data_IF_639779592680
#
_entry.id   IF_639779592680
#
_cell.length_a   1.000
_cell.length_b   1.000
_cell.length_c   1.000
_cell.angle_alpha   90.00
_cell.angle_beta   90.00
_cell.angle_gamma   90.00
#
_symmetry.space_group_name_H-M   'P 1'
#
loop_
_entity.id
_entity.type
_entity.pdbx_description
1 polymer ?
#
# COMPACT_ATOMS: atom_id res chain seq x y z
N UNK A 1 -19.40 26.01 -4.20
CA UNK A 1 -20.06 25.54 -2.81
C UNK A 1 -19.39 24.01 -3.51
N UNK A 2 -18.68 23.41 -1.80
CA UNK A 2 -18.63 22.32 -2.07
C UNK A 2 -19.73 21.37 -2.00
N UNK A 3 -19.27 20.23 -3.27
CA UNK A 3 -20.29 19.22 -3.21
C UNK A 3 -20.30 18.59 -1.92
N UNK A 4 -21.56 18.16 -1.81
CA UNK A 4 -21.80 17.41 -0.09
C UNK A 4 -21.08 15.59 -0.25
N UNK A 5 -20.14 15.24 0.79
CA UNK A 5 -20.17 13.72 0.64
C UNK A 5 -21.09 12.71 0.23
N UNK A 6 -22.31 12.96 -0.07
CA UNK A 6 -23.08 12.34 -0.57
C UNK A 6 -23.16 12.24 -2.11
N UNK A 7 -22.75 13.61 -2.56
CA UNK A 7 -22.83 13.80 -4.16
C UNK A 7 -21.55 13.41 -4.46
N UNK A 8 -20.90 13.56 -4.07
CA UNK A 8 -19.28 12.31 -4.41
C UNK A 8 -19.45 11.14 -4.23
N UNK A 9 -19.86 10.79 -3.03
CA UNK A 9 -20.46 9.21 -3.30
C UNK A 9 -21.23 8.92 -4.09
N UNK A 10 -22.34 9.32 -4.58
CA UNK A 10 -23.03 9.20 -5.90
C UNK A 10 -22.14 8.95 -7.03
N UNK A 11 -21.66 10.47 -7.56
CA UNK A 11 -20.70 10.27 -8.50
C UNK A 11 -19.32 9.30 -8.54
N UNK A 12 -19.17 8.83 -7.49
CA UNK A 12 -18.27 7.67 -7.33
C UNK A 12 -18.55 6.36 -7.66
N UNK A 13 -19.63 6.00 -6.79
CA UNK A 13 -20.23 4.79 -7.12
C UNK A 13 -20.83 4.67 -8.88
N UNK A 14 -21.91 5.76 -9.42
CA UNK A 14 -21.92 5.41 -10.87
C UNK A 14 -20.34 5.10 -11.68
N UNK A 15 -19.68 6.13 -11.51
CA UNK A 15 -18.29 5.31 -12.43
C UNK A 15 -17.71 4.44 -12.09
N UNK A 16 -17.87 3.97 -10.29
CA UNK A 16 -17.71 2.53 -10.21
C UNK A 16 -18.51 1.64 -11.37
N UNK A 17 -19.66 1.52 -11.00
CA UNK A 17 -20.74 0.79 -11.94
C UNK A 17 -20.27 0.93 -13.40
N UNK A 18 -20.16 2.00 -14.03
CA UNK A 18 -20.21 2.15 -15.41
C UNK A 18 -18.97 1.87 -15.64
N UNK A 19 -17.85 1.41 -14.98
CA UNK A 19 -16.28 0.66 -15.47
C UNK A 19 -16.40 -0.66 -15.03
N UNK A 20 -17.59 -1.40 -14.75
CA UNK A 20 -17.68 -3.00 -13.78
C UNK A 20 -17.63 -3.46 -12.62
N UNK A 21 -17.26 -2.42 -12.24
CA UNK A 21 -17.28 -2.86 -10.39
C UNK A 21 -18.61 -3.36 -10.16
N UNK A 22 -18.64 -4.10 -9.47
CA UNK A 22 -19.91 -4.69 -8.42
C UNK A 22 -20.13 -4.56 -7.14
N UNK A 23 -20.76 -4.29 -6.36
CA UNK A 23 -21.12 -4.58 -4.98
C UNK A 23 -22.51 -5.33 -4.88
N UNK A 24 -21.57 -6.31 -4.63
CA UNK A 24 -22.36 -7.64 -4.18
C UNK A 24 -23.20 -8.22 -2.46
N UNK A 25 -24.03 -7.15 -2.02
CA UNK A 25 -24.34 -7.76 -0.79
C UNK A 25 -23.60 -6.49 0.01
N UNK A 26 -22.74 -5.48 -0.68
CA UNK A 26 -21.97 -4.30 0.73
C UNK A 26 -22.76 -3.35 -0.48
N UNK A 27 -22.50 -2.11 0.95
CA UNK A 27 -22.59 -0.54 0.61
C UNK A 27 -21.09 0.14 0.79
N UNK A 28 -20.92 1.18 0.45
CA UNK A 28 -20.20 2.00 1.02
C UNK A 28 -21.27 3.42 1.42
N UNK A 29 -20.70 3.29 2.94
CA UNK A 29 -21.24 4.22 3.78
C UNK A 29 -20.59 5.33 4.18
N UNK A 30 -20.78 6.56 5.14
CA UNK A 30 -19.99 7.65 5.76
C UNK A 30 -20.34 6.85 7.05
N UNK A 31 -18.97 6.41 7.83
CA UNK A 31 -19.01 6.73 9.27
C UNK A 31 -18.86 7.38 10.52
N UNK A 32 -19.02 8.54 9.69
CA UNK A 32 -18.70 9.71 10.70
C UNK A 32 -17.19 10.17 10.39
N UNK A 33 -16.53 12.10 11.02
CA UNK A 33 -16.33 12.67 10.91
C UNK A 33 -14.96 12.21 11.20
N UNK A 34 -14.61 11.04 11.63
CA UNK A 34 -13.13 10.74 11.95
C UNK A 34 -12.54 9.59 11.29
N UNK A 35 -13.46 8.48 10.75
CA UNK A 35 -13.18 7.61 9.78
C UNK A 35 -13.67 7.55 9.07
N UNK A 36 -14.39 8.93 8.18
CA UNK A 36 -14.65 8.49 6.66
C UNK A 36 -15.66 7.96 6.26
N UNK A 37 -15.39 7.21 5.46
CA UNK A 37 -16.23 6.26 4.57
C UNK A 37 -15.27 4.83 5.04
N UNK A 38 -16.36 3.97 4.64
CA UNK A 38 -16.72 2.33 5.04
C UNK A 38 -17.27 1.55 4.05
N UNK A 39 -16.86 0.36 4.19
CA UNK A 39 -17.52 -0.90 3.64
C UNK A 39 -18.86 -1.56 4.57
N UNK A 40 -19.70 -1.42 4.42
CA UNK A 40 -21.31 -2.00 4.79
C UNK A 40 -21.48 -3.20 4.63
N UNK A 41 -22.00 -4.28 4.89
CA UNK A 41 -23.02 -5.35 4.61
C UNK A 41 -24.26 -4.92 4.47
N UNK A 42 -25.02 -4.91 3.04
CA UNK A 42 -25.87 -4.42 2.50
C UNK A 42 -27.71 -4.54 3.37
N UNK A 43 -28.11 -3.92 3.70
CA UNK A 43 -29.72 -3.87 4.59
C UNK A 43 -30.44 -5.21 3.90
N UNK A 44 -30.30 -5.08 2.89
CA UNK A 44 -31.38 -6.20 1.60
C UNK A 44 -30.71 -6.56 0.70
N UNK A 45 -29.68 -7.07 1.00
CA UNK A 45 -28.81 -7.93 0.21
C UNK A 45 -29.54 -9.11 0.12
N UNK A 46 -29.52 -9.97 -1.64
CA UNK A 46 -29.03 -11.05 -1.45
C UNK A 46 -27.91 -11.67 -1.37
N UNK A 47 -28.12 -12.42 -0.12
CA UNK A 47 -26.15 -13.39 0.13
C UNK A 47 -26.26 -14.07 -1.24
N UNK A 48 -25.24 -14.54 -1.70
CA UNK A 48 -24.40 -15.19 -2.74
C UNK A 48 -23.91 -16.46 -1.70
N UNK A 49 -23.73 -17.31 -2.12
CA UNK A 49 -23.55 -18.43 -1.02
C UNK A 49 -21.98 -18.65 -1.30
N UNK A 50 -21.01 -17.60 -2.17
CA UNK A 50 -19.93 -17.60 -2.52
C UNK A 50 -19.21 -16.94 -1.38
N UNK A 51 -19.92 -15.88 -0.45
CA UNK A 51 -19.05 -15.32 0.23
C UNK A 51 -18.22 -13.65 -0.35
N UNK A 52 -18.43 -13.25 -1.67
CA UNK A 52 -17.89 -12.73 -2.51
C UNK A 52 -18.97 -11.03 -1.99
N UNK A 53 -18.36 -10.38 -1.44
CA UNK A 53 -19.31 -8.86 -1.23
C UNK A 53 -19.09 -7.55 -2.08
N UNK A 54 -17.80 -7.85 -3.17
CA UNK A 54 -17.48 -6.82 -3.72
C UNK A 54 -16.31 -6.91 -4.97
N UNK A 55 -16.65 -6.88 -6.36
CA UNK A 55 -15.08 -7.10 -7.02
C UNK A 55 -15.10 -6.17 -8.11
N UNK A 56 -14.07 -5.67 -8.31
CA UNK A 56 -13.67 -4.55 -8.80
C UNK A 56 -12.94 -4.65 -9.79
N UNK A 57 -12.74 -4.70 -11.22
CA UNK A 57 -12.21 -5.05 -12.30
C UNK A 57 -10.15 -3.85 -12.26
N UNK A 58 -9.52 -5.12 -12.23
CA UNK A 58 -7.51 -4.44 -12.14
C UNK A 58 -7.55 -3.06 -12.31
N UNK A 59 -8.37 -3.18 -13.94
CA UNK A 59 -8.07 -1.75 -15.06
C UNK A 59 -8.54 -0.25 -14.46
N UNK A 60 -9.14 -0.40 -12.55
CA UNK A 60 -9.44 0.59 -12.12
C UNK A 60 -8.27 0.97 -11.02
N UNK A 61 -7.67 -0.36 -10.91
CA UNK A 61 -6.68 -0.11 -9.81
C UNK A 61 -5.38 0.74 -10.39
N UNK A 62 -5.02 1.40 -9.51
CA UNK A 62 -3.94 2.80 -9.73
C UNK A 62 -2.51 1.34 -8.96
N UNK A 63 -1.99 1.05 -9.50
CA UNK A 63 -0.46 0.06 -9.73
C UNK A 63 0.49 0.59 -10.03
N UNK A 64 1.73 0.00 -9.92
CA UNK A 64 3.18 0.45 -10.55
C UNK A 64 2.60 0.31 -12.34
N UNK A 65 2.25 -0.95 -12.49
CA UNK A 65 2.47 -1.43 -14.12
C UNK A 65 0.94 -0.41 -14.55
N UNK A 66 -0.01 0.07 -13.84
CA UNK A 66 -0.88 1.19 -14.48
C UNK A 66 -0.30 2.14 -14.72
N UNK A 67 0.47 2.88 -13.74
CA UNK A 67 1.13 3.84 -14.17
C UNK A 67 2.26 3.66 -15.78
N UNK A 68 3.05 2.66 -15.60
CA UNK A 68 4.07 2.54 -16.49
C UNK A 68 3.24 2.37 -18.23
N UNK A 69 2.08 1.80 -18.25
CA UNK A 69 0.94 2.15 -18.93
C UNK A 69 -0.04 2.65 -19.26
N UNK A 70 0.16 3.63 -18.90
CA UNK A 70 -0.56 4.77 -19.31
C UNK A 70 0.03 5.22 -19.64
N UNK A 71 -0.80 6.30 -20.94
CA UNK A 71 -0.02 6.55 -22.29
C UNK A 71 0.69 8.41 -22.47
N UNK A 72 0.10 8.92 -21.19
CA UNK A 72 0.91 10.50 -21.03
C UNK A 72 2.22 10.23 -19.95
N UNK A 73 1.84 9.26 -18.76
CA UNK A 73 2.78 9.37 -17.92
C UNK A 73 3.90 8.58 -17.97
N UNK A 74 3.01 7.00 -18.28
CA UNK A 74 4.08 6.30 -18.69
C UNK A 74 5.33 5.76 -19.28
N UNK A 75 5.72 6.84 -20.57
CA UNK A 75 6.89 6.62 -21.55
C UNK A 75 8.04 7.22 -20.47
N UNK A 76 7.94 8.22 -19.59
CA UNK A 76 8.66 9.27 -18.45
C UNK A 76 8.86 8.58 -17.55
N UNK A 77 8.08 7.67 -16.77
CA UNK A 77 8.03 6.52 -15.89
C UNK A 77 9.05 5.68 -15.81
N UNK A 78 8.64 4.96 -17.12
CA UNK A 78 9.37 3.64 -17.55
C UNK A 78 10.81 3.92 -17.81
N UNK A 79 11.20 5.08 -18.55
CA UNK A 79 12.49 5.86 -18.69
C UNK A 79 13.23 5.23 -17.12
N UNK A 80 12.59 5.99 -16.19
CA UNK A 80 13.25 6.73 -14.82
C UNK A 80 13.46 5.03 -14.04
N UNK A 81 12.64 3.84 -14.61
CA UNK A 81 12.11 3.00 -13.57
C UNK A 81 13.19 2.31 -14.46
N UNK A 82 13.59 2.14 -15.75
CA UNK A 82 14.65 1.42 -15.98
C UNK A 82 16.34 1.44 -15.61
N UNK A 83 16.16 3.16 -15.58
CA UNK A 83 17.32 3.74 -14.86
C UNK A 83 17.56 3.41 -13.48
N UNK A 84 16.84 2.75 -12.98
CA UNK A 84 16.84 2.54 -11.45
C UNK A 84 16.34 3.88 -10.51
N UNK A 85 15.99 5.20 -11.05
CA UNK A 85 15.63 6.33 -10.48
C UNK A 85 14.12 6.43 -9.51
N UNK A 86 13.30 5.56 -10.45
CA UNK A 86 12.23 5.72 -9.64
C UNK A 86 11.62 3.85 -9.06
N UNK A 87 11.25 3.99 -7.85
CA UNK A 87 10.67 2.70 -7.32
C UNK A 87 9.09 2.20 -7.69
N UNK A 88 8.70 0.98 -7.75
CA UNK A 88 7.08 0.91 -7.27
C UNK A 88 6.13 1.76 -6.66
N UNK A 89 6.77 1.98 -5.43
CA UNK A 89 5.73 2.85 -5.04
C UNK A 89 5.58 4.63 -4.94
N UNK A 90 6.96 4.95 -5.37
CA UNK A 90 7.41 6.22 -6.06
C UNK A 90 6.12 6.71 -7.48
N UNK A 91 6.97 5.54 -8.38
CA UNK A 91 5.67 5.67 -9.34
C UNK A 91 4.35 5.84 -8.98
N UNK A 92 3.87 5.14 -7.63
CA UNK A 92 2.14 5.56 -7.49
C UNK A 92 2.13 6.80 -6.73
N UNK A 93 2.93 7.19 -6.16
CA UNK A 93 3.19 8.38 -5.64
C UNK A 93 2.72 9.94 -6.81
N UNK A 94 4.48 10.23 -7.45
CA UNK A 94 3.83 10.85 -9.00
C UNK A 94 2.71 10.12 -9.82
N UNK A 95 2.33 9.43 -9.93
CA UNK A 95 0.84 9.34 -10.32
C UNK A 95 -0.51 9.73 -9.53
N UNK A 96 -0.50 9.70 -8.39
CA UNK A 96 -1.80 10.18 -7.55
C UNK A 96 -1.22 11.52 -7.56
N UNK A 97 -0.30 12.52 -7.43
CA UNK A 97 0.00 13.65 -7.24
C UNK A 97 0.14 14.38 -8.84
N UNK A 98 -0.09 14.03 -9.99
CA UNK A 98 -0.17 14.42 -10.85
C UNK A 98 -1.33 14.04 -11.47
N UNK A 99 -2.13 13.13 -11.38
CA UNK A 99 -4.23 12.76 -11.48
C UNK A 99 -4.50 13.63 -10.63
N UNK A 100 -4.39 14.42 -9.38
CA UNK A 100 -5.01 15.41 -8.65
C UNK A 100 -5.08 16.51 -9.18
N UNK A 101 -3.92 16.87 -9.98
CA UNK A 101 -4.05 18.30 -10.43
C UNK A 101 -4.27 18.14 -11.94
N UNK A 102 -4.52 17.34 -12.25
CA UNK A 102 -5.12 16.66 -13.87
C UNK A 102 -6.72 17.40 -13.82
N UNK A 103 -7.13 18.11 -14.69
CA UNK A 103 -8.20 18.57 -14.65
C UNK A 103 -9.50 17.35 -15.35
N UNK A 104 -8.77 16.78 -16.31
CA UNK A 104 -9.56 15.33 -17.11
C UNK A 104 -9.04 14.28 -16.58
N UNK A 105 -8.75 14.28 -15.07
CA UNK A 105 -8.63 12.90 -14.40
C UNK A 105 -9.66 11.70 -14.78
N UNK A 106 -9.31 10.67 -15.41
CA UNK A 106 -10.30 9.35 -15.51
C UNK A 106 -10.48 8.95 -14.08
N UNK A 107 -9.82 9.18 -12.81
CA UNK A 107 -10.04 8.68 -11.78
C UNK A 107 -10.55 9.50 -11.00
N UNK A 108 -10.82 11.12 -11.31
CA UNK A 108 -11.79 12.24 -10.78
C UNK A 108 -12.56 11.90 -9.97
N UNK A 109 -13.62 11.01 -10.29
CA UNK A 109 -14.56 10.61 -8.91
C UNK A 109 -14.34 9.98 -8.10
N UNK A 110 -13.00 9.04 -8.11
CA UNK A 110 -12.26 8.23 -6.79
C UNK A 110 -11.73 9.44 -6.17
N UNK A 111 -10.95 9.69 -6.80
CA UNK A 111 -9.55 10.62 -5.95
C UNK A 111 -10.50 11.90 -5.18
N UNK A 112 -11.86 12.42 -5.62
CA UNK A 112 -12.75 12.87 -5.07
C UNK A 112 -13.11 12.26 -4.12
N UNK A 113 -13.33 11.13 -3.57
CA UNK A 113 -13.41 10.55 -2.55
C UNK A 113 -12.53 10.54 -1.22
N UNK A 114 -11.45 10.52 -1.74
CA UNK A 114 -10.19 10.00 -1.04
C UNK A 114 -9.54 11.21 -0.03
N UNK A 115 -9.37 11.37 1.06
CA UNK A 115 -9.12 12.43 2.53
C UNK A 115 -8.39 13.51 1.90
N UNK A 116 -8.72 14.55 2.15
CA UNK A 116 -7.81 15.75 1.92
C UNK A 116 -6.86 16.06 3.34
N UNK A 117 -6.95 15.76 4.31
CA UNK A 117 -6.52 15.48 5.73
C UNK A 117 -6.23 14.42 6.36
N UNK A 118 -4.99 13.94 7.19
CA UNK A 118 -4.86 13.14 7.70
C UNK A 118 -4.12 13.25 9.09
N UNK A 119 -4.71 12.17 10.01
CA UNK A 119 -4.25 12.29 11.33
C UNK A 119 -3.07 11.82 11.84
N UNK A 120 -2.37 12.11 10.56
CA UNK A 120 -0.92 11.01 11.05
C UNK A 120 0.10 12.34 10.99
N UNK A 121 1.46 12.17 11.55
CA UNK A 121 2.19 13.54 12.32
C UNK A 121 2.97 14.34 11.67
N UNK A 122 3.15 13.90 9.97
CA UNK A 122 3.26 14.40 8.91
C UNK A 122 2.23 15.39 8.45
N UNK A 123 1.25 15.39 8.90
CA UNK A 123 0.39 16.70 8.82
C UNK A 123 -0.13 17.59 10.38
N UNK A 124 0.77 17.07 11.32
CA UNK A 124 0.34 17.63 12.75
C UNK A 124 1.59 18.75 12.33
N UNK A 125 0.30 20.34 13.19
CA UNK A 125 1.24 21.19 13.55
C UNK A 125 1.97 21.51 14.52
N UNK A 126 2.68 22.52 14.99
CA UNK A 126 3.87 22.39 15.46
C UNK A 126 3.90 22.34 16.55
N UNK A 127 2.70 22.33 17.52
CA UNK A 127 1.90 22.47 18.87
C UNK A 127 1.57 21.02 19.06
N UNK A 128 1.10 20.59 18.15
CA UNK A 128 0.24 18.86 17.96
C UNK A 128 1.84 18.06 18.18
N UNK A 129 3.10 18.27 17.03
CA UNK A 129 3.84 17.21 17.09
C UNK A 129 4.45 18.06 17.88
N UNK A 130 4.61 18.72 19.10
CA UNK A 130 5.08 18.76 20.54
C UNK A 130 5.21 18.18 21.50
N UNK A 131 3.89 17.35 21.35
CA UNK A 131 3.42 16.35 22.45
C UNK A 131 3.86 15.56 21.90
N UNK A 132 4.54 15.33 21.35
CA UNK A 132 5.39 13.94 20.83
C UNK A 132 6.58 14.21 21.33
N UNK A 133 7.26 15.55 21.32
CA UNK A 133 8.64 14.81 21.87
C UNK A 133 9.21 13.96 23.22
N UNK A 134 10.11 13.65 22.78
CA UNK A 134 10.81 12.42 23.76
C UNK A 134 10.50 11.31 23.41
N UNK A 135 9.52 11.32 22.32
CA UNK A 135 9.42 9.82 21.46
C UNK A 135 9.88 9.33 20.52
N UNK A 136 10.35 8.42 20.44
CA UNK A 136 10.76 7.56 19.26
C UNK A 136 9.89 8.04 17.50
N UNK A 137 8.61 8.27 17.79
CA UNK A 137 7.86 8.97 16.41
C UNK A 137 8.12 10.54 16.50
N UNK A 138 8.62 11.01 17.51
CA UNK A 138 8.91 12.41 16.96
C UNK A 138 9.71 12.65 16.46
N UNK A 139 11.03 11.81 16.98
CA UNK A 139 12.02 12.20 15.74
C UNK A 139 12.07 11.62 14.24
N UNK A 140 11.81 10.16 14.62
CA UNK A 140 11.63 9.52 12.86
C UNK A 140 10.72 10.64 11.97
N UNK A 141 9.23 11.11 12.70
CA UNK A 141 8.62 12.46 11.81
C UNK A 141 9.31 13.44 11.82
N UNK A 142 9.90 14.15 12.40
CA UNK A 142 10.75 15.09 11.58
C UNK A 142 11.79 14.79 10.65
N UNK A 143 12.69 13.75 11.44
CA UNK A 143 13.21 12.93 9.83
C UNK A 143 12.77 13.15 8.39
N UNK A 144 11.88 12.56 8.67
CA UNK A 144 10.79 11.89 6.99
C UNK A 144 10.34 13.89 6.97
N UNK A 145 9.41 14.44 7.60
CA UNK A 145 9.26 15.87 7.07
C UNK A 145 10.45 16.63 6.31
N UNK A 146 11.55 16.55 6.78
CA UNK A 146 12.88 17.07 6.02
C UNK A 146 13.20 16.33 4.98
N UNK A 147 13.07 14.66 4.90
CA UNK A 147 13.54 14.09 3.97
C UNK A 147 12.32 13.88 2.58
N UNK A 148 11.24 13.82 3.22
CA UNK A 148 9.64 13.99 2.43
C UNK A 148 9.91 15.70 1.17
N UNK A 149 10.52 16.67 1.90
CA UNK A 149 11.03 17.83 1.40
C UNK A 149 11.87 18.19 0.48
N UNK A 150 13.37 17.49 0.91
CA UNK A 150 14.05 17.43 -0.25
C UNK A 150 13.73 16.71 -1.40
N UNK A 151 13.09 15.17 -1.04
CA UNK A 151 12.82 14.64 -2.15
C UNK A 151 11.84 15.22 -3.19
N UNK A 152 10.93 16.44 -2.73
CA UNK A 152 9.96 17.16 -3.33
C UNK A 152 10.93 17.89 -4.34
N UNK A 153 11.80 18.95 -3.57
CA UNK A 153 12.08 19.88 -3.68
C UNK A 153 13.06 19.36 -5.29
N UNK A 154 13.94 18.61 -4.66
CA UNK A 154 14.86 17.85 -6.14
C UNK A 154 14.11 16.66 -6.88
N UNK A 155 13.21 16.16 -6.73
CA UNK A 155 12.79 15.53 -8.07
C UNK A 155 11.54 15.52 -7.91
N UNK A 156 10.00 15.48 -7.03
CA UNK A 156 8.65 15.65 -7.74
C UNK A 156 8.52 16.64 -8.34
N UNK A 157 8.79 17.73 -7.47
CA UNK A 157 8.08 19.27 -8.45
C UNK A 157 8.35 19.12 -9.76
N UNK A 158 9.73 18.68 -10.39
CA UNK A 158 10.19 19.17 -11.52
C UNK A 158 10.15 18.22 -12.75
N UNK A 159 9.73 17.01 -12.29
CA UNK A 159 9.19 15.79 -12.74
C UNK A 159 7.69 15.75 -13.01
N UNK A 160 6.53 16.42 -11.85
CA UNK A 160 5.63 16.62 -12.26
C UNK A 160 4.82 17.65 -12.88
N UNK A 161 5.95 18.43 -13.20
CA UNK A 161 5.82 19.99 -13.91
C UNK A 161 6.05 19.30 -15.22
N UNK A 162 7.02 18.84 -15.65
CA UNK A 162 7.65 18.42 -16.36
C UNK A 162 6.12 17.07 -17.21
N UNK A 163 6.00 16.55 -16.41
CA UNK A 163 4.51 15.74 -16.77
C UNK A 163 3.28 16.29 -17.42
N UNK A 164 3.11 17.45 -16.38
CA UNK A 164 1.52 18.14 -16.75
C UNK A 164 1.81 19.04 -18.07
N UNK A 165 3.34 19.57 -18.48
CA UNK A 165 3.38 20.66 -19.62
C UNK A 165 2.62 19.94 -21.28
N UNK A 166 2.99 18.58 -21.20
CA UNK A 166 2.71 17.71 -21.93
C UNK A 166 1.19 17.65 -22.33
N UNK A 167 0.13 18.03 -21.86
CA UNK A 167 -1.34 18.38 -21.52
C UNK A 167 -1.78 19.50 -22.54
N UNK A 168 -1.62 19.77 -23.73
CA UNK A 168 -2.12 20.51 -24.65
C UNK A 168 -3.34 21.58 -24.12
N UNK A 169 -3.92 20.88 -22.94
CA UNK A 169 -5.55 22.08 -22.96
C UNK A 169 -5.38 22.31 -21.68
N UNK A 170 -4.01 22.73 -20.87
CA UNK A 170 -3.55 23.33 -19.74
C UNK A 170 -3.20 24.59 -19.57
N UNK A 171 -4.21 26.03 -19.98
CA UNK A 171 -4.11 27.19 -20.13
C UNK A 171 -3.78 27.65 -18.85
N UNK A 172 -4.05 27.00 -17.46
CA UNK A 172 -3.51 27.07 -16.38
C UNK A 172 -2.87 25.66 -15.72
N UNK A 173 -1.70 25.49 -15.49
CA UNK A 173 -1.05 24.58 -14.58
C UNK A 173 -0.88 25.15 -13.13
N UNK A 174 -1.81 24.58 -12.01
CA UNK A 174 -1.46 25.16 -10.79
C UNK A 174 -0.16 24.74 -10.41
N UNK A 175 0.47 26.04 -9.63
CA UNK A 175 0.90 25.37 -9.68
C UNK A 175 1.92 24.24 -8.05
N UNK A 176 2.92 23.00 -8.53
CA UNK A 176 2.43 21.84 -7.99
C UNK A 176 3.10 22.60 -6.74
N UNK A 177 2.59 21.67 -5.90
CA UNK A 177 2.99 21.90 -3.75
C UNK A 177 3.38 21.37 -3.60
N UNK A 178 3.99 21.01 -2.56
CA UNK A 178 4.21 20.11 -1.48
C UNK A 178 3.64 19.58 -0.91
N UNK A 179 2.28 20.24 -0.48
CA UNK A 179 0.77 19.68 -0.12
C UNK A 179 0.45 18.64 -1.04
N UNK A 180 0.23 18.64 -2.54
CA UNK A 180 -0.03 17.33 -3.44
C UNK A 180 0.71 16.04 -3.69
N UNK A 181 2.42 16.61 -3.08
CA UNK A 181 2.84 15.06 -2.88
C UNK A 181 2.80 14.54 -1.94
N UNK A 182 2.73 15.20 -0.65
CA UNK A 182 2.49 15.04 0.77
C UNK A 182 1.36 14.20 0.68
N UNK A 183 0.34 15.26 0.03
CA UNK A 183 -1.22 14.11 0.09
C UNK A 183 -1.20 12.63 -0.72
N UNK A 184 -0.66 12.42 -1.75
CA UNK A 184 -0.30 11.10 -2.55
C UNK A 184 0.99 10.09 -1.84
N UNK A 185 1.74 11.04 -1.17
CA UNK A 185 2.70 9.81 -0.45
C UNK A 185 1.64 9.06 1.40
N UNK A 186 0.47 10.42 1.56
CA UNK A 186 -0.11 9.76 2.68
C UNK A 186 -1.71 8.90 2.35
N UNK A 187 -1.83 8.78 0.87
CA UNK A 187 -2.63 8.04 0.46
C UNK A 187 -1.99 7.02 0.28
N UNK A 188 -1.11 6.41 -0.52
CA UNK A 188 -0.76 5.69 -0.56
C UNK A 188 -0.02 4.86 0.81
N UNK A 189 0.02 5.15 1.86
CA UNK A 189 0.86 4.50 3.06
C UNK A 189 -1.04 4.32 3.60
N UNK A 190 -2.04 4.90 3.64
CA UNK A 190 -3.06 4.81 4.57
C UNK A 190 -4.30 3.82 3.63
N UNK A 191 -3.66 3.43 2.06
CA UNK A 191 -4.85 2.93 1.80
C UNK A 191 -4.22 1.77 -0.02
N UNK A 192 -3.18 1.78 0.33
CA UNK A 192 -2.07 0.57 -0.62
C UNK A 192 -2.81 -0.45 0.03
N UNK A 193 -2.99 -1.71 -0.91
CA UNK A 193 -3.70 -3.11 -0.80
C UNK A 193 -2.11 -3.65 -1.39
N UNK A 194 -1.96 -4.78 -0.70
CA UNK A 194 -1.25 -5.93 -1.33
C UNK A 194 -1.72 -6.75 -2.38
N UNK A 195 -1.25 -6.71 -3.80
CA UNK A 195 -2.66 -7.35 -4.66
C UNK A 195 -1.75 -8.65 -5.41
N UNK A 196 -3.07 -9.42 -5.38
CA UNK A 196 -1.51 -10.73 -5.93
C UNK A 196 -2.25 -10.67 -7.31
N UNK A 197 -1.14 -10.29 -8.50
CA UNK A 197 -1.66 -10.20 -9.67
C UNK A 197 -0.88 -11.14 -10.59
N UNK A 198 -1.66 -11.96 -11.43
CA UNK A 198 -1.01 -13.12 -12.16
C UNK A 198 0.35 -12.58 -13.06
N UNK A 199 0.97 -13.50 -13.19
CA UNK A 199 2.40 -12.52 -14.23
C UNK A 199 1.76 -12.37 -15.10
N UNK A 200 0.44 -13.06 -16.03
CA UNK A 200 0.18 -12.36 -17.40
C UNK A 200 -0.12 -11.18 -17.68
N UNK A 201 -0.44 -10.74 -16.20
CA UNK A 201 -1.07 -9.32 -16.15
C UNK A 201 -0.22 -8.07 -16.07
N UNK A 202 0.96 -8.72 -15.38
CA UNK A 202 2.28 -7.95 -14.71
C UNK A 202 2.94 -7.88 -15.95
N UNK A 203 3.00 -8.85 -17.02
CA UNK A 203 3.87 -9.26 -18.01
C UNK A 203 2.92 -9.53 -19.47
N UNK A 204 2.24 -8.70 -20.04
CA UNK A 204 1.95 -9.26 -20.95
C UNK A 204 2.85 -9.60 -21.94
N UNK A 205 2.71 -10.98 -22.54
CA UNK A 205 3.65 -11.29 -23.61
C UNK A 205 2.76 -10.75 -24.64
N UNK A 206 4.38 -10.05 -25.50
CA UNK A 206 4.11 -9.35 -26.24
C UNK A 206 3.78 -9.76 -27.64
N UNK A 207 2.57 -9.49 -28.03
CA UNK A 207 1.57 -10.16 -29.23
C UNK A 207 3.03 -9.39 -30.61
N UNK A 208 3.62 -10.74 -31.02
CA UNK A 208 4.62 -10.66 -32.19
C UNK A 208 5.90 -11.20 -32.05
N UNK A 209 5.90 -12.64 -32.01
CA UNK A 209 7.01 -13.18 -32.35
C UNK A 209 5.95 -14.78 -32.79
N UNK A 210 5.92 -14.82 -34.16
CA UNK A 210 5.79 -15.85 -35.29
C UNK A 210 7.06 -17.15 -34.62
N UNK A 211 6.43 -17.95 -34.46
CA UNK A 211 7.20 -19.24 -34.33
C UNK A 211 7.97 -19.44 -35.72
N UNK A 212 8.81 -19.43 -35.84
CA UNK A 212 9.75 -19.79 -36.68
C UNK A 212 10.60 -20.95 -35.76
N UNK A 213 10.32 -22.50 -36.06
CA UNK A 213 11.45 -23.79 -35.72
C UNK A 213 12.45 -23.29 -37.20
N UNK A 214 13.57 -22.90 -36.31
CA UNK A 214 15.35 -23.36 -36.55
C UNK A 214 16.11 -23.99 -35.63
N UNK A 215 16.29 -24.95 -35.79
CA UNK A 215 17.00 -26.06 -35.05
C UNK A 215 18.79 -25.31 -35.21
N UNK A 216 19.24 -24.59 -34.41
CA UNK A 216 21.00 -24.68 -34.28
C UNK A 216 20.94 -24.85 -33.13
N UNK A 217 21.90 -25.81 -33.05
CA UNK A 217 22.67 -26.78 -31.33
C UNK A 217 23.55 -25.80 -31.20
N UNK A 218 23.54 -25.42 -29.70
CA UNK A 218 24.15 -25.18 -28.89
C UNK A 218 25.94 -25.15 -28.89
N UNK A 219 26.76 -23.79 -28.29
CA UNK A 219 27.81 -23.90 -27.96
C UNK A 219 27.95 -22.78 -26.64
N UNK A 220 28.43 -23.05 -25.74
CA UNK A 220 28.05 -22.60 -24.59
C UNK A 220 28.69 -21.08 -24.42
N UNK A 221 28.26 -20.40 -23.39
CA UNK A 221 29.05 -19.19 -22.47
C UNK A 221 27.52 -18.25 -21.76
N UNK A 222 27.82 -19.57 -20.30
CA UNK A 222 27.19 -19.02 -19.58
C UNK A 222 27.27 -17.70 -18.49
N UNK A 223 26.45 -17.12 -19.17
CA UNK A 223 26.62 -14.68 -18.21
C UNK A 223 25.19 -14.82 -17.62
N UNK A 224 25.23 -15.61 -16.80
CA UNK A 224 24.15 -15.46 -15.82
C UNK A 224 24.22 -14.33 -14.94
N UNK A 225 23.19 -13.27 -15.73
CA UNK A 225 22.65 -11.69 -15.44
C UNK A 225 22.00 -12.18 -14.40
N UNK A 226 22.28 -12.16 -13.06
CA UNK A 226 21.73 -12.15 -11.65
C UNK A 226 21.71 -10.34 -11.83
N UNK A 227 20.61 -9.75 -11.89
CA UNK A 227 20.49 -8.46 -11.80
C UNK A 227 20.37 -8.31 -10.42
N UNK A 228 21.70 -7.67 -9.68
CA UNK A 228 22.12 -7.01 -8.28
C UNK A 228 20.75 -5.59 -8.63
N UNK A 229 19.80 -5.68 -7.89
CA UNK A 229 18.83 -4.39 -7.23
C UNK A 229 19.73 -3.48 -6.81
N UNK A 230 20.06 -2.52 -7.32
CA UNK A 230 20.79 -1.35 -6.34
C UNK A 230 20.28 -0.42 -6.20
N UNK A 231 19.30 -1.32 -4.40
CA UNK A 231 18.60 0.02 -3.75
C UNK A 231 19.28 1.00 -3.18
N UNK A 232 19.35 1.85 -3.87
CA UNK A 232 19.65 3.78 -3.24
C UNK A 232 18.38 3.98 -2.10
N UNK A 233 17.98 2.89 -1.08
CA UNK A 233 17.59 3.55 0.11
C UNK A 233 18.13 4.41 1.10
N UNK A 234 17.15 5.45 0.96
CA UNK A 234 17.64 6.57 1.80
C UNK A 234 16.69 5.69 3.69
N UNK A 235 17.39 5.48 4.62
CA UNK A 235 17.30 4.49 5.59
C UNK A 235 17.04 5.04 6.40
N UNK A 236 15.15 4.57 6.95
CA UNK A 236 14.33 5.06 7.54
C UNK A 236 14.13 3.43 8.09
N UNK A 237 15.02 3.30 9.56
CA UNK A 237 15.48 2.01 10.23
C UNK A 237 14.10 1.40 10.79
N UNK A 238 13.64 0.34 10.17
CA UNK A 238 13.34 -0.78 9.96
C UNK A 238 11.53 -1.29 9.93
N UNK A 239 11.05 -1.81 9.13
CA UNK A 239 10.41 -3.07 9.01
C UNK A 239 10.50 -3.72 7.61
N UNK A 240 11.42 -4.70 7.50
CA UNK A 240 10.85 -5.74 6.59
C UNK A 240 10.62 -7.30 7.63
N UNK A 241 9.50 -7.20 8.39
CA UNK A 241 8.81 -7.95 8.85
C UNK A 241 9.04 -9.57 7.44
N UNK A 242 9.12 -10.48 7.74
CA UNK A 242 9.46 -12.05 7.36
C UNK A 242 8.27 -12.34 7.95
N UNK A 243 6.98 -12.61 7.31
CA UNK A 243 6.19 -13.32 7.77
C UNK A 243 6.70 -14.95 8.00
N UNK A 244 7.04 -15.51 8.75
CA UNK A 244 7.60 -16.96 9.11
C UNK A 244 6.12 -17.79 8.90
N UNK A 245 5.96 -18.40 7.34
CA UNK A 245 5.35 -19.17 7.22
C UNK A 245 5.63 -20.84 7.55
N UNK A 246 5.22 -21.50 8.82
CA UNK A 246 5.51 -22.56 9.13
C UNK A 246 4.97 -23.30 7.80
N UNK A 247 6.09 -24.08 6.55
CA UNK A 247 5.51 -24.93 6.40
C UNK A 247 6.18 -26.16 6.28
N UNK A 248 5.61 -27.20 7.21
CA UNK A 248 6.22 -28.66 7.47
C UNK A 248 6.20 -29.18 5.80
N UNK A 249 7.51 -29.26 5.42
CA UNK A 249 7.78 -30.02 4.49
C UNK A 249 7.60 -31.75 4.87
N UNK A 250 6.58 -32.25 4.38
CA UNK A 250 6.85 -33.45 3.46
C UNK A 250 6.69 -33.93 2.09
N UNK A 251 7.92 -34.55 1.96
CA UNK A 251 7.91 -35.29 0.80
C UNK A 251 7.28 -36.20 0.52
N UNK A 252 6.25 -36.60 -0.83
CA UNK A 252 6.05 -37.95 -1.57
C UNK A 252 6.43 -37.54 -2.88
N UNK A 253 7.26 -37.89 -3.88
CA UNK A 253 6.83 -37.77 -5.06
C UNK A 253 5.65 -38.67 -6.09
N UNK A 254 5.99 -37.84 -7.65
CA UNK A 254 4.93 -38.32 -8.45
C UNK A 254 3.63 -37.99 -8.63
N UNK A 255 2.96 -37.00 -9.39
CA UNK A 255 2.92 -37.61 -10.65
C UNK A 255 2.88 -36.27 -11.11
N UNK A 256 3.13 -36.28 -12.89
CA UNK A 256 3.28 -35.18 -13.82
C UNK A 256 2.08 -35.03 -14.61
N UNK A 257 1.41 -33.51 -14.50
CA UNK A 257 0.96 -33.23 -15.52
C UNK A 257 1.22 -31.57 -15.17
N UNK A 258 1.59 -31.10 -16.79
CA UNK A 258 1.93 -29.62 -16.75
C UNK A 258 0.71 -28.86 -16.60
N UNK A 259 1.02 -28.13 -15.45
CA UNK A 259 0.40 -27.05 -14.75
C UNK A 259 1.24 -26.34 -15.03
N UNK A 260 1.71 -24.97 -16.24
CA UNK A 260 2.08 -23.64 -15.59
C UNK A 260 1.41 -23.68 -14.39
N UNK A 261 1.92 -23.21 -13.36
CA UNK A 261 2.05 -22.48 -11.94
C UNK A 261 2.10 -21.37 -12.39
N UNK A 262 0.82 -20.40 -12.56
CA UNK A 262 0.85 -19.09 -13.18
C UNK A 262 1.41 -18.75 -11.83
N UNK A 263 3.05 -17.83 -11.94
CA UNK A 263 3.33 -17.31 -10.50
C UNK A 263 2.80 -16.07 -9.98
N UNK A 264 1.98 -15.87 -8.62
CA UNK A 264 1.79 -14.44 -8.26
C UNK A 264 2.37 -13.49 -7.98
N UNK A 265 1.96 -12.34 -8.49
CA UNK A 265 3.30 -11.20 -8.46
C UNK A 265 2.36 -10.24 -7.15
N UNK A 266 2.91 -9.98 -6.46
CA UNK A 266 2.74 -8.91 -5.06
C UNK A 266 3.04 -7.64 -5.65
N UNK A 267 2.27 -6.43 -5.57
CA UNK A 267 2.35 -5.30 -5.77
C UNK A 267 1.42 -4.46 -4.97
N UNK A 268 2.07 -3.56 -4.52
CA UNK A 268 1.04 -2.60 -4.01
C UNK A 268 1.01 -1.36 -4.45
N UNK A 269 -0.86 -1.69 -4.60
CA UNK A 269 -1.86 -0.28 -5.22
C UNK A 269 -3.47 0.08 -4.32
N UNK A 270 -3.72 1.06 -5.23
CA UNK A 270 -4.66 1.48 -4.70
C UNK A 270 -5.97 0.90 -5.54
N UNK A 271 -7.06 0.20 -4.73
CA UNK A 271 -8.00 -0.85 -5.03
C UNK A 271 -9.52 0.36 -5.09
N UNK A 272 -10.09 1.04 -6.14
CA UNK A 272 -11.10 1.92 -5.44
C UNK A 272 -12.51 1.10 -4.91
N UNK A 273 -12.79 1.22 -3.99
CA UNK A 273 -14.15 0.46 -3.47
C UNK A 273 -13.54 -0.07 -2.23
N UNK A 274 -12.58 -1.28 -2.18
CA UNK A 274 -11.99 -2.03 -1.37
C UNK A 274 -11.18 -1.27 -0.43
N UNK A 275 -10.36 -0.28 -0.88
CA UNK A 275 -9.34 0.46 -0.27
C UNK A 275 -10.23 1.33 0.92
N UNK A 276 -11.80 1.32 0.77
CA UNK A 276 -12.44 1.87 1.99
C UNK A 276 -12.60 1.12 3.03
N UNK A 277 -12.34 0.07 2.91
CA UNK A 277 -12.41 -1.09 4.41
C UNK A 277 -11.67 -0.83 5.17
N UNK A 278 -12.30 -0.31 6.55
CA UNK A 278 -11.34 0.13 7.80
C UNK A 278 -10.79 -1.14 8.43
N UNK A 279 -10.17 -0.95 9.23
CA UNK A 279 -8.70 -1.41 10.18
C UNK A 279 -10.49 -2.17 11.38
N UNK A 280 -9.92 -4.12 11.13
CA UNK A 280 -10.34 -4.16 12.50
C UNK A 280 -9.44 -5.05 12.68
N UNK A 281 -9.51 -5.53 14.56
CA UNK A 281 -8.43 -6.42 15.51
C UNK A 281 -8.40 -7.89 14.80
N UNK A 282 -9.99 -8.24 14.33
CA UNK A 282 -10.26 -9.51 13.63
C UNK A 282 -10.72 -9.24 12.38
N UNK A 283 -9.87 -8.89 11.34
CA UNK A 283 -10.18 -8.73 10.29
C UNK A 283 -11.54 -9.84 10.02
N UNK A 284 -12.33 -9.32 8.99
CA UNK A 284 -13.82 -10.60 8.89
C UNK A 284 -13.77 -10.75 7.37
N UNK A 285 -13.08 -9.62 6.64
CA UNK A 285 -12.97 -9.79 5.16
C UNK A 285 -10.92 -9.86 4.54
N UNK A 286 -10.98 -10.64 3.75
CA UNK A 286 -10.08 -10.57 2.88
C UNK A 286 -10.37 -10.27 1.36
N UNK A 287 -9.39 -10.19 0.36
CA UNK A 287 -9.18 -10.06 -0.80
C UNK A 287 -8.05 -10.90 -1.65
N UNK A 288 -8.67 -11.41 -2.90
CA UNK A 288 -7.83 -12.13 -4.00
C UNK A 288 -8.17 -11.55 -5.11
N UNK A 289 -7.19 -12.19 -6.27
CA UNK A 289 -7.63 -11.67 -7.61
C UNK A 289 -8.13 -12.97 -8.40
N UNK A 290 -9.11 -13.01 -9.26
CA UNK A 290 -9.67 -13.52 -10.29
C UNK A 290 -8.88 -13.33 -11.70
N UNK A 291 -8.65 -13.82 -12.28
CA UNK A 291 -7.65 -13.98 -13.48
C UNK A 291 -8.25 -13.95 -14.35
N UNK A 292 -9.17 -15.31 -14.82
CA UNK A 292 -10.21 -15.68 -15.69
C UNK A 292 -11.31 -15.38 -15.59
N UNK A 293 -12.12 -15.18 -14.50
CA UNK A 293 -12.82 -14.65 -14.17
C UNK A 293 -14.50 -15.79 -13.79
N UNK A 294 -13.24 -17.12 -13.47
CA UNK A 294 -14.38 -18.35 -13.21
C UNK A 294 -14.68 -18.00 -11.83
N UNK A 295 -14.52 -17.17 -10.64
CA UNK A 295 -15.09 -17.03 -9.45
C UNK A 295 -15.51 -15.85 -9.40
N UNK A 296 -15.68 -14.60 -10.01
CA UNK A 296 -16.13 -13.46 -10.03
C UNK A 296 -17.02 -13.29 -11.01
N UNK A 297 -17.11 -14.16 -12.51
CA UNK A 297 -17.51 -13.64 -13.38
C UNK A 297 -16.86 -12.13 -14.16
N UNK A 298 -16.37 -11.69 -13.84
CA UNK A 298 -15.12 -10.53 -14.32
C UNK A 298 -14.01 -10.84 -14.42
N UNK A 299 -13.19 -11.05 -16.01
CA UNK A 299 -11.88 -11.29 -15.87
C UNK A 299 -10.82 -10.41 -15.09
N UNK A 300 -9.98 -11.01 -14.64
CA UNK A 300 -9.00 -9.84 -14.00
C UNK A 300 -9.44 -8.65 -13.21
N UNK A 301 -9.95 -9.34 -12.44
CA UNK A 301 -10.65 -8.60 -11.20
C UNK A 301 -9.95 -8.95 -9.81
N UNK A 302 -10.33 -7.84 -8.53
CA UNK A 302 -9.78 -8.11 -7.26
C UNK A 302 -11.61 -8.58 -6.60
N UNK A 303 -11.18 -9.25 -5.93
CA UNK A 303 -12.63 -9.28 -4.94
C UNK A 303 -12.17 -9.22 -3.96
N UNK A 304 -13.21 -8.65 -2.71
CA UNK A 304 -13.31 -8.66 -1.45
C UNK A 304 -14.59 -9.65 -0.94
N UNK A 305 -13.87 -11.13 0.05
CA UNK A 305 -14.40 -11.93 0.57
C UNK A 305 -14.61 -12.08 2.01
N UNK A 306 -15.71 -12.70 2.22
CA UNK A 306 -15.67 -13.00 3.81
C UNK A 306 -14.86 -13.90 4.36
N UNK A 307 -14.17 -14.13 5.38
CA UNK A 307 -13.49 -15.12 5.79
C UNK A 307 -13.94 -16.40 6.32
N UNK A 308 -15.16 -16.08 6.97
CA UNK A 308 -16.75 -16.83 7.68
C UNK A 308 -17.58 -16.50 6.76
N UNK A 309 -18.11 -17.61 6.43
CA UNK A 309 -19.51 -18.25 5.58
C UNK A 309 -20.51 -17.99 6.72
N UNK A 310 -20.10 -17.40 8.10
CA UNK A 310 -21.58 -16.86 8.90
C UNK A 310 -21.75 -15.19 8.76
N UNK A 311 -22.87 -15.08 8.12
CA UNK A 311 -24.02 -14.34 8.47
C UNK A 311 -23.64 -12.87 8.84
N UNK A 312 -22.88 -12.16 7.83
CA UNK A 312 -22.80 -10.70 8.70
C UNK A 312 -23.97 -9.82 8.96
N UNK A 313 -24.03 -9.84 10.09
CA UNK A 313 -25.14 -8.77 10.15
C UNK A 313 -25.83 -7.84 9.51
N UNK A 314 -27.09 -7.71 8.95
CA UNK A 314 -27.35 -6.48 7.96
C UNK A 314 -26.69 -5.15 8.75
N UNK A 315 -26.51 -4.71 7.84
CA UNK A 315 -25.89 -3.07 8.13
C UNK A 315 -24.53 -2.72 9.11
N UNK A 316 -23.29 -4.05 9.27
CA UNK A 316 -22.86 -3.92 10.28
C UNK A 316 -21.16 -3.76 8.50
N UNK A 317 -20.56 -2.83 9.50
CA UNK A 317 -19.10 -2.54 8.65
C UNK A 317 -18.06 -4.13 8.49
N UNK A 318 -17.53 -4.18 7.17
CA UNK A 318 -17.25 -5.38 6.84
C UNK A 318 -15.43 -4.64 6.96
N UNK A 319 -14.92 -5.07 7.94
CA UNK A 319 -13.52 -4.77 8.54
C UNK A 319 -12.73 -5.80 7.84
N UNK A 320 -11.13 -4.97 7.19
CA UNK A 320 -10.13 -5.90 6.86
C UNK A 320 -8.78 -5.62 8.14
N UNK A 321 -7.80 -6.71 8.10
CA UNK A 321 -7.08 -6.21 9.08
C UNK A 321 -5.52 -5.46 8.08
N UNK A 322 -5.17 -4.72 8.89
CA UNK A 322 -4.34 -3.69 8.41
C UNK A 322 -2.79 -4.39 8.74
N UNK A 323 -2.55 -5.62 9.55
CA UNK A 323 -2.04 -6.36 9.77
C UNK A 323 -2.09 -5.56 11.52
N UNK A 324 -0.91 -6.77 12.50
CA UNK A 324 -0.78 -6.63 13.59
C UNK A 324 0.01 -5.49 14.22
N UNK A 325 -0.52 -4.35 14.08
CA UNK A 325 0.73 -3.07 14.19
C UNK A 325 0.20 -2.69 15.70
N UNK A 326 1.21 -2.07 15.89
CA UNK A 326 1.21 -0.66 17.40
C UNK A 326 0.39 -0.06 17.23
N UNK A 327 0.64 0.95 18.56
CA UNK A 327 -0.42 2.32 18.29
C UNK A 327 0.87 3.57 17.83
N UNK A 328 2.07 3.43 17.60
CA UNK A 328 3.32 3.82 17.35
C UNK A 328 2.75 3.87 15.77
N UNK A 329 3.19 2.97 15.07
CA UNK A 329 3.12 2.44 14.09
C UNK A 329 1.30 2.92 13.41
N UNK A 330 0.20 2.42 14.06
CA UNK A 330 -1.09 3.04 13.16
C UNK A 330 -1.26 4.64 13.39
N UNK A 331 -0.77 5.05 14.39
CA UNK A 331 -0.53 6.26 13.86
C UNK A 331 0.48 7.60 13.31
N UNK A 332 1.49 6.60 12.85
CA UNK A 332 2.61 7.10 11.86
C UNK A 332 1.86 6.68 10.63
N UNK A 333 1.25 5.35 10.18
CA UNK A 333 1.40 5.40 9.10
C UNK A 333 -0.06 5.59 8.67
N UNK A 334 -1.42 5.40 9.41
CA UNK A 334 -2.94 5.31 8.90
C UNK A 334 -3.58 6.74 9.93
N UNK A 335 -2.70 7.14 10.78
CA UNK A 335 -3.50 8.70 11.32
C UNK A 335 -4.22 7.88 12.49
N UNK A 336 -4.33 6.39 12.99
CA UNK A 336 -5.33 6.51 13.97
C UNK A 336 -4.70 5.91 15.50
N UNK A 337 -5.14 5.57 16.49
CA UNK A 337 -4.78 4.83 17.37
C UNK A 337 -6.00 3.85 17.53
N UNK A 338 -5.86 2.58 18.49
CA UNK A 338 -6.71 1.90 18.95
C UNK A 338 -6.88 2.07 20.30
N UNK A 339 -7.98 2.08 21.16
CA UNK A 339 -7.98 2.26 22.72
C UNK A 339 -7.76 0.36 23.53
N UNK A 340 -6.81 0.18 24.51
CA UNK A 340 -6.39 -1.33 24.41
C UNK A 340 -6.36 -2.20 23.11
N UNK A 341 -5.39 -2.02 22.57
CA UNK A 341 -4.39 -2.14 21.28
C UNK A 341 -4.03 -3.35 21.69
N UNK A 342 -4.40 -4.74 21.59
CA UNK A 342 -3.62 -6.22 22.25
C UNK A 342 -2.19 -6.65 21.24
N UNK A 343 -2.07 -5.91 20.75
CA UNK A 343 -0.84 -5.52 19.79
C UNK A 343 0.53 -4.50 20.10
N UNK A 344 0.04 -4.06 20.76
CA UNK A 344 0.69 -2.53 21.44
C UNK A 344 2.23 -3.20 21.54
N UNK A 345 2.86 -1.79 21.63
CA UNK A 345 4.42 -2.36 22.14
C UNK A 345 4.97 -1.28 22.21
N UNK A 346 6.33 -1.25 22.84
CA UNK A 346 6.96 0.27 22.96
C UNK A 346 8.14 -0.42 22.25
N UNK A 347 9.05 0.53 21.49
CA UNK A 347 10.01 0.61 20.72
C UNK A 347 11.62 0.94 21.71
N UNK A 348 11.91 0.61 21.69
CA UNK A 348 13.17 0.83 22.56
C UNK A 348 14.22 0.60 22.12
N UNK A 349 15.21 1.33 21.66
CA UNK A 349 16.74 1.74 20.72
C UNK A 349 17.43 1.24 21.87
N UNK A 350 18.26 0.43 21.73
CA UNK A 350 19.85 -0.06 22.38
C UNK A 350 20.50 1.45 22.10
N UNK A 351 21.20 1.89 23.19
CA UNK A 351 21.38 3.40 23.64
C UNK A 351 23.62 3.11 23.26
N UNK A 352 23.83 3.43 21.73
CA UNK A 352 24.78 2.85 21.38
C UNK A 352 26.34 3.62 21.92
N UNK A 353 26.01 4.67 22.78
CA UNK A 353 27.24 5.20 23.62
C UNK A 353 27.09 4.05 24.90
N UNK A 354 26.02 3.76 25.48
CA UNK A 354 26.36 2.45 26.45
C UNK A 354 26.94 0.97 26.06
N UNK A 355 27.30 0.61 24.34
CA UNK A 355 27.56 -0.07 23.98
C UNK A 355 29.49 0.14 23.93
N UNK A 356 29.80 1.22 24.00
CA UNK A 356 30.65 1.32 23.65
C UNK A 356 31.88 1.04 25.45
N UNK A 357 30.84 0.92 26.56
CA UNK A 357 31.58 0.43 27.53
C UNK A 357 31.59 -0.67 27.97
N UNK A 358 30.55 -1.77 26.94
CA UNK A 358 30.51 -3.38 26.71
C UNK A 358 31.63 -4.07 26.47
N UNK A 359 32.05 -5.05 27.69
CA UNK A 359 33.38 -6.15 27.69
C UNK A 359 32.65 -6.81 26.12
N UNK A 360 34.46 -6.66 25.54
CA UNK A 360 34.34 -7.17 24.03
C UNK A 360 33.96 -6.53 22.92
N UNK A 361 33.05 -5.49 23.33
CA UNK A 361 32.39 -4.36 21.97
C UNK A 361 32.82 -4.42 20.69
N UNK A 362 33.51 -4.52 20.07
CA UNK A 362 34.37 -4.29 18.69
C UNK A 362 34.14 -6.07 18.54
N UNK A 363 34.21 -6.78 19.20
CA UNK A 363 33.84 -8.17 18.81
C UNK A 363 32.29 -8.25 18.26
N UNK A 364 31.33 -8.06 19.55
CA UNK A 364 30.16 -8.04 19.62
C UNK A 364 29.20 -7.17 18.61
N UNK A 365 30.33 -6.11 18.08
CA UNK A 365 29.38 -5.18 17.03
C UNK A 365 29.89 -5.68 15.52
N UNK A 366 30.72 -6.36 15.04
CA UNK A 366 31.05 -7.36 14.38
C UNK A 366 30.05 -8.69 14.02
N UNK A 367 29.75 -9.08 15.23
CA UNK A 367 28.99 -10.13 15.05
C UNK A 367 27.50 -9.35 14.73
N UNK A 368 26.91 -8.81 15.59
CA UNK A 368 25.70 -7.50 15.50
C UNK A 368 25.46 -7.14 13.90
N UNK A 369 26.60 -6.90 13.22
CA UNK A 369 27.10 -6.87 11.73
C UNK A 369 26.32 -7.49 11.02
N UNK A 370 27.47 -8.39 11.09
CA UNK A 370 27.41 -9.95 11.00
C UNK A 370 25.95 -10.60 10.40
N UNK A 371 25.39 -10.73 11.46
CA UNK A 371 23.75 -10.89 11.93
C UNK A 371 22.61 -10.02 11.27
N UNK A 372 22.82 -8.68 10.79
CA UNK A 372 22.06 -7.45 10.69
C UNK A 372 21.29 -7.45 11.87
N UNK A 373 21.54 -7.25 12.78
CA UNK A 373 21.09 -6.92 14.56
C UNK A 373 20.22 -5.75 14.06
N UNK A 374 18.86 -6.18 14.41
CA UNK A 374 18.38 -4.43 14.98
C UNK A 374 18.76 -3.67 16.34
N UNK A 375 18.99 -3.05 16.00
CA UNK A 375 19.68 -1.69 17.44
C UNK A 375 18.24 -1.46 18.36
N UNK A 376 17.61 -2.17 18.21
CA UNK A 376 15.85 -1.88 19.27
C UNK A 376 15.42 -2.68 19.48
N UNK A 377 14.48 -2.90 20.35
CA UNK A 377 13.73 -4.42 21.38
C UNK A 377 12.47 -3.76 21.22
N UNK A 378 11.65 -4.42 20.58
CA UNK A 378 9.59 -4.53 20.99
C UNK A 378 9.42 -5.12 22.31
N UNK A 379 8.82 -3.90 23.15
CA UNK A 379 8.75 -3.79 24.49
C UNK A 379 6.69 -4.39 24.18
N UNK A 380 6.32 -5.58 24.40
CA UNK A 380 4.90 -5.45 24.51
C UNK A 380 4.13 -5.33 25.54
N UNK A 381 2.87 -4.23 25.59
CA UNK A 381 2.20 -3.92 26.45
C UNK A 381 2.33 -4.33 27.81
N UNK A 382 1.96 -5.82 27.72
CA UNK A 382 1.83 -6.62 28.76
C UNK A 382 2.90 -6.90 29.66
N UNK A 383 4.24 -6.70 28.86
CA UNK A 383 5.64 -7.46 29.88
C UNK A 383 5.38 -5.66 30.32
N UNK A 384 5.38 -4.61 30.21
CA UNK A 384 5.60 -3.16 30.53
C UNK A 384 4.41 -3.02 32.14
N UNK A 385 5.25 -3.30 32.97
CA UNK A 385 4.40 -3.48 34.51
C UNK A 385 4.63 -2.07 34.80
N UNK A 386 2.57 -1.56 34.71
CA UNK A 386 2.54 -0.39 35.15
C UNK A 386 2.99 0.09 37.01
N UNK A 387 3.97 0.76 36.79
CA UNK A 387 4.40 1.19 38.28
C UNK A 387 4.31 2.55 38.43
N UNK A 388 2.34 2.27 38.50
CA UNK A 388 1.81 3.16 39.80
C UNK A 388 2.47 2.72 41.31
N UNK A 389 3.78 3.13 41.30
CA UNK A 389 3.56 3.54 43.04
C UNK A 389 2.57 4.92 43.35
N UNK A 390 2.16 4.54 44.50
CA UNK A 390 1.32 5.21 44.59
C UNK A 390 2.22 6.96 44.78
N UNK A 391 2.50 8.00 44.22
CA UNK A 391 3.12 8.96 45.20
C UNK A 391 1.72 9.68 46.29
N UNK A 392 2.24 9.44 46.90
CA UNK A 392 2.54 9.51 48.91
C UNK A 392 1.99 11.17 48.96
#
# INVERSE_FOLDING_TARGET
>A
MATSPEAKLQSFLHWLYANGAELRGSAIQHCGADKGFGVFSAPTGVRRDDGIVMTIPLDLAITPMRVLQDPYVGPRCRALFEEGHVDDRFLVMIFLTVERLRHNSQWKPYLDMLPSTFGNPLWFLEEELAELKGTTLYQATMLQKKNLRALYDDKVKPLVEELLSHDAHLERVNEVRFEDFLWANSIFWTRALNIPLPHFYVFPESLGGQEKDSACKDHGSGVSVTATVGETCVEVDGHKIKEANNVSEKRKDEDTSNAIVSKTIWVEGLVPGIDFCNHGLKGRATWGVDGDGSVTGIPVSMHLILAESNTLEAGKEILISYGNKGNEELLYLYGFVIDNNPDDYLMVHYPMEAFQNVPFADRKARLLEIQKAEFRCLLPRAGVVSARSPLI
#
